data_IF_125885157119
#
_entry.id   IF_125885157119
#
_cell.length_a   1.000
_cell.length_b   1.000
_cell.length_c   1.000
_cell.angle_alpha   90.00
_cell.angle_beta   90.00
_cell.angle_gamma   90.00
#
_symmetry.space_group_name_H-M   'P 1'
#
loop_
_entity.id
_entity.type
_entity.pdbx_description
1 polymer ?
#
# COMPACT_ATOMS: atom_id res chain seq x y z
N UNK A 1 13.54 7.88 7.49
CA UNK A 1 12.92 6.46 7.79
C UNK A 1 12.11 5.96 6.47
N UNK A 2 12.21 4.23 5.96
CA UNK A 2 12.21 3.93 4.70
C UNK A 2 10.80 3.49 4.61
N UNK A 3 10.67 3.95 3.53
CA UNK A 3 8.89 3.40 3.50
C UNK A 3 8.26 1.72 2.45
N UNK A 4 7.79 1.31 2.46
CA UNK A 4 6.98 0.44 1.55
C UNK A 4 5.80 0.39 0.97
N UNK A 5 5.58 0.15 -0.11
CA UNK A 5 4.68 0.38 -1.12
C UNK A 5 4.30 -1.33 -1.40
N UNK A 6 3.60 -1.80 -0.98
CA UNK A 6 3.28 -3.34 -1.28
C UNK A 6 1.59 -3.46 -1.56
N UNK A 7 1.65 -4.45 -2.81
CA UNK A 7 0.45 -4.54 -3.61
C UNK A 7 0.87 -6.18 -3.32
N UNK A 8 -0.76 -7.03 -2.99
CA UNK A 8 -0.96 -7.91 -3.36
C UNK A 8 -1.80 -8.43 -4.02
N UNK A 9 -1.88 -8.89 -5.06
CA UNK A 9 -2.58 -9.50 -6.17
C UNK A 9 -3.19 -10.69 -5.99
N UNK A 10 -4.82 -10.96 -5.75
CA UNK A 10 -5.45 -12.10 -4.89
C UNK A 10 -5.62 -12.92 -6.59
N UNK A 11 -4.86 -14.25 -6.56
CA UNK A 11 -5.14 -15.25 -7.04
C UNK A 11 -5.12 -15.05 -8.59
N UNK A 12 -3.85 -13.86 -9.37
CA UNK A 12 -3.53 -13.60 -10.88
C UNK A 12 -3.77 -14.53 -11.51
N UNK A 13 -3.81 -14.48 -12.91
CA UNK A 13 -4.21 -15.26 -14.56
C UNK A 13 -2.77 -15.06 -14.76
N UNK A 14 -1.89 -13.79 -14.51
CA UNK A 14 -0.98 -13.29 -15.30
C UNK A 14 -0.49 -12.29 -14.47
N UNK A 15 1.18 -12.41 -14.67
CA UNK A 15 2.20 -11.70 -13.99
C UNK A 15 1.40 -10.28 -14.40
N UNK A 16 1.95 -9.36 -13.51
CA UNK A 16 1.51 -7.85 -14.38
C UNK A 16 3.49 -7.14 -14.63
N UNK A 17 3.25 -7.10 -15.87
CA UNK A 17 3.67 -6.10 -16.43
C UNK A 17 3.68 -4.55 -16.62
N UNK A 18 4.59 -3.53 -16.55
CA UNK A 18 4.14 -2.00 -16.98
C UNK A 18 4.48 -2.37 -18.42
N UNK A 19 3.17 -1.78 -18.87
CA UNK A 19 3.30 -1.19 -20.47
C UNK A 19 3.43 0.06 -20.81
N UNK A 20 4.00 1.14 -19.97
CA UNK A 20 4.33 2.51 -20.57
C UNK A 20 5.52 3.11 -19.52
N UNK A 21 5.86 3.81 -19.79
CA UNK A 21 6.72 4.72 -19.67
C UNK A 21 6.34 5.30 -18.18
N UNK A 22 7.04 4.16 -17.21
CA UNK A 22 6.67 5.16 -15.80
C UNK A 22 8.21 5.09 -14.79
N UNK A 23 8.34 5.79 -13.91
CA UNK A 23 9.30 6.18 -13.51
C UNK A 23 9.17 5.40 -12.24
N UNK A 24 8.00 4.38 -11.92
CA UNK A 24 7.89 3.92 -10.85
C UNK A 24 8.04 2.25 -11.44
N UNK A 25 8.87 2.04 -10.49
CA UNK A 25 8.92 -0.16 -10.77
C UNK A 25 8.18 -0.75 -10.27
N UNK A 26 7.95 -1.68 -10.62
CA UNK A 26 6.45 -2.75 -10.38
C UNK A 26 7.74 -4.17 -10.16
N UNK A 27 8.31 -4.07 -8.86
CA UNK A 27 9.31 -5.22 -8.67
C UNK A 27 8.25 -6.54 -8.25
N UNK A 28 8.21 -7.83 -8.79
CA UNK A 28 7.47 -8.58 -8.11
C UNK A 28 8.33 -9.17 -7.18
N UNK A 29 7.82 -9.79 -6.09
CA UNK A 29 8.11 -10.34 -4.76
C UNK A 29 8.43 -11.47 -4.41
N UNK A 30 8.93 -12.47 -5.57
CA UNK A 30 8.64 -13.34 -5.33
C UNK A 30 9.21 -14.54 -3.93
N UNK A 31 10.06 -13.83 -3.39
CA UNK A 31 10.98 -14.69 -2.47
C UNK A 31 11.66 -13.79 -1.34
N UNK A 32 12.13 -12.48 -1.34
CA UNK A 32 13.09 -12.14 -0.91
C UNK A 32 12.81 -11.01 0.20
N UNK A 33 11.14 -10.23 0.22
CA UNK A 33 10.80 -9.37 1.41
C UNK A 33 9.50 -10.07 2.09
N UNK A 34 9.33 -11.56 2.02
CA UNK A 34 7.88 -12.84 2.78
C UNK A 34 7.99 -12.96 3.72
N UNK A 35 9.46 -13.07 4.24
CA UNK A 35 9.73 -13.62 6.04
C UNK A 35 9.68 -12.51 7.34
N UNK A 36 9.82 -11.20 6.32
CA UNK A 36 9.66 -10.55 7.44
C UNK A 36 8.14 -10.25 8.08
N UNK A 37 7.30 -10.02 7.03
CA UNK A 37 5.87 -9.37 6.87
C UNK A 37 5.06 -10.90 6.93
N UNK A 38 5.43 -11.76 7.07
CA UNK A 38 4.71 -13.02 7.84
C UNK A 38 4.11 -12.68 9.41
N UNK A 39 5.34 -12.02 9.93
CA UNK A 39 4.71 -11.94 11.20
C UNK A 39 4.09 -10.95 11.46
N UNK A 40 4.28 -9.94 11.16
CA UNK A 40 3.52 -8.33 11.19
C UNK A 40 2.29 -8.07 10.30
N UNK A 41 1.80 -8.93 9.04
CA UNK A 41 1.23 -8.93 8.05
C UNK A 41 0.57 -10.41 7.63
N UNK A 42 0.04 -10.75 8.81
CA UNK A 42 0.12 -12.32 8.63
C UNK A 42 -1.69 -12.71 8.23
N UNK A 43 -2.53 -11.49 8.14
CA UNK A 43 -3.64 -11.90 7.32
C UNK A 43 -3.37 -11.44 5.65
N UNK A 44 -2.29 -10.68 5.25
CA UNK A 44 -2.59 -10.23 3.89
C UNK A 44 -1.35 -11.15 3.29
N UNK A 45 -0.59 -11.69 4.02
CA UNK A 45 0.94 -12.97 3.74
C UNK A 45 0.42 -14.28 3.44
N UNK A 46 -0.78 -14.41 4.58
CA UNK A 46 -1.56 -15.73 4.28
C UNK A 46 -2.39 -15.86 2.71
N UNK A 47 -2.83 -14.66 2.33
CA UNK A 47 -3.70 -14.68 1.23
C UNK A 47 -2.92 -14.95 -0.09
N UNK A 48 -3.70 -15.80 -1.04
CA UNK A 48 -3.22 -16.89 -2.12
C UNK A 48 -2.92 -15.42 -3.51
N UNK A 49 -1.66 -14.97 -3.26
CA UNK A 49 -1.72 -14.33 -4.14
C UNK A 49 -0.35 -13.69 -5.25
N UNK A 50 -0.22 -12.77 -5.50
CA UNK A 50 1.31 -12.08 -6.49
C UNK A 50 1.57 -11.22 -5.43
N UNK A 51 2.67 -10.65 -4.72
CA UNK A 51 3.49 -10.10 -4.20
C UNK A 51 3.81 -9.01 -5.02
N UNK A 52 3.91 -7.56 -4.97
CA UNK A 52 4.20 -6.42 -5.83
C UNK A 52 4.79 -4.91 -5.38
N UNK A 53 6.00 -5.09 -5.16
CA UNK A 53 6.69 -3.33 -4.50
C UNK A 53 6.19 -2.78 -5.43
N UNK A 54 6.40 -1.70 -4.89
CA UNK A 54 6.23 -0.26 -6.23
C UNK A 54 7.29 0.41 -5.52
N UNK A 55 8.27 0.81 -6.22
CA UNK A 55 9.64 1.31 -6.04
C UNK A 55 10.41 2.26 -7.08
N UNK A 56 11.00 3.51 -6.45
CA UNK A 56 11.76 4.20 -7.74
C UNK A 56 13.48 3.88 -7.37
N UNK A 57 14.02 3.64 -8.59
CA UNK A 57 15.63 3.17 -8.42
C UNK A 57 16.17 4.31 -8.50
N UNK A 58 16.70 4.71 -6.72
CA UNK A 58 17.52 5.94 -6.60
C UNK A 58 19.17 5.45 -6.91
N UNK A 59 20.03 5.71 -7.87
CA UNK A 59 20.92 5.12 -7.79
C UNK A 59 21.52 3.38 -7.04
N UNK A 60 20.65 2.94 -7.75
CA UNK A 60 20.72 1.09 -6.68
C UNK A 60 19.92 0.83 -5.86
N UNK A 61 19.62 1.89 -5.45
CA UNK A 61 18.35 1.51 -4.11
C UNK A 61 17.12 2.20 -4.45
N UNK A 62 16.33 0.90 -4.11
CA UNK A 62 14.91 0.59 -4.17
C UNK A 62 14.17 1.08 -3.52
N UNK A 63 13.20 2.31 -3.24
CA UNK A 63 12.54 2.12 -2.28
C UNK A 63 11.31 2.80 -2.43
N UNK A 64 10.04 3.19 -1.76
CA UNK A 64 9.24 3.44 -2.24
C UNK A 64 8.78 5.21 -1.43
N UNK A 65 9.82 5.49 -0.50
CA UNK A 65 10.55 6.67 0.20
C UNK A 65 10.30 8.05 -0.79
N UNK A 66 10.28 8.00 -1.99
CA UNK A 66 10.25 9.00 -3.26
C UNK A 66 8.70 9.27 -3.94
N UNK A 67 8.51 7.79 -3.53
CA UNK A 67 6.76 7.71 -4.57
C UNK A 67 5.77 8.33 -3.61
N UNK A 68 6.14 7.66 -2.16
CA UNK A 68 4.73 8.42 -1.09
C UNK A 68 5.32 9.09 0.07
N UNK A 69 4.54 9.85 1.15
CA UNK A 69 5.27 10.53 1.59
C UNK A 69 4.06 10.49 2.83
N UNK A 70 3.85 11.20 4.26
CA UNK A 70 3.00 11.15 5.71
C UNK A 70 3.34 13.02 5.77
N UNK A 71 1.99 13.37 6.18
CA UNK A 71 2.25 14.62 6.93
C UNK A 71 2.04 13.96 8.96
N UNK A 72 3.54 13.87 8.81
CA UNK A 72 3.53 14.02 10.41
C UNK A 72 3.42 14.92 11.76
N UNK A 73 3.04 15.64 10.82
CA UNK A 73 2.53 16.87 12.03
C UNK A 73 0.78 17.45 12.10
N UNK A 74 0.38 16.39 11.44
CA UNK A 74 -1.01 16.43 11.80
C UNK A 74 -1.53 16.07 13.24
N UNK A 75 -2.07 16.70 13.71
CA UNK A 75 -2.70 16.18 15.00
C UNK A 75 -3.65 15.30 14.88
N UNK A 76 -3.22 14.35 15.74
CA UNK A 76 -3.99 12.70 16.27
C UNK A 76 -5.83 12.58 15.72
N UNK A 77 -6.03 14.27 16.26
CA UNK A 77 -7.46 14.56 16.27
C UNK A 77 -8.00 14.85 14.93
N UNK A 78 -7.17 15.41 13.95
CA UNK A 78 -7.55 15.86 12.53
C UNK A 78 -7.51 14.71 11.74
N UNK A 79 -7.27 13.67 12.48
CA UNK A 79 -6.57 11.92 11.65
C UNK A 79 -8.19 11.25 11.81
N UNK A 80 -8.96 10.57 10.98
CA UNK A 80 -10.31 9.87 11.39
C UNK A 80 -9.07 8.37 11.11
N UNK A 81 -9.62 8.53 13.04
CA UNK A 81 -9.01 6.79 13.35
C UNK A 81 -9.76 6.15 13.23
N UNK A 82 -9.34 4.86 13.10
CA UNK A 82 -10.25 3.87 13.26
C UNK A 82 -10.89 3.52 14.80
N UNK A 83 -11.74 3.20 14.78
CA UNK A 83 -12.68 3.84 16.30
C UNK A 83 -12.77 2.18 17.29
N UNK A 84 -12.43 1.23 16.63
CA UNK A 84 -11.73 0.29 17.29
C UNK A 84 -9.70 -0.11 18.03
N UNK A 85 -9.46 1.03 17.68
CA UNK A 85 -8.25 1.18 17.29
C UNK A 85 -7.56 2.12 18.96
N UNK A 86 -7.96 1.54 20.50
CA UNK A 86 -7.59 1.89 21.68
C UNK A 86 -6.37 2.79 21.96
N UNK A 87 -5.08 1.78 21.34
CA UNK A 87 -3.78 1.75 22.01
C UNK A 87 -3.36 3.30 21.11
N UNK A 88 -2.91 4.06 21.88
CA UNK A 88 -2.36 5.32 21.62
C UNK A 88 -1.08 5.28 21.21
N UNK A 89 0.06 4.35 21.26
CA UNK A 89 1.45 3.99 20.38
C UNK A 89 0.78 3.56 19.04
N UNK A 90 -0.17 2.91 19.26
CA UNK A 90 -0.62 2.45 17.27
C UNK A 90 -1.05 3.77 16.58
N UNK A 91 -1.95 4.67 17.55
CA UNK A 91 -2.37 5.68 17.03
C UNK A 91 -1.53 6.84 16.27
N UNK A 92 -0.10 6.42 17.27
CA UNK A 92 0.84 7.41 16.77
C UNK A 92 1.35 7.04 15.47
N UNK A 93 1.23 5.71 15.09
CA UNK A 93 1.58 5.05 13.84
C UNK A 93 0.71 5.30 12.43
N UNK A 94 -0.61 6.19 12.50
CA UNK A 94 -1.64 5.60 12.11
C UNK A 94 -1.66 7.02 11.18
N UNK A 95 -0.80 8.07 10.15
CA UNK A 95 -0.50 8.92 9.76
C UNK A 95 -1.01 8.68 8.16
N UNK A 96 -1.16 10.06 7.50
CA UNK A 96 -2.42 10.19 5.83
C UNK A 96 -0.70 9.47 5.26
N UNK A 97 -1.07 8.21 4.66
CA UNK A 97 -0.48 7.97 3.25
C UNK A 97 -0.88 9.18 1.76
N UNK A 98 0.26 10.01 1.27
CA UNK A 98 0.36 10.83 0.79
C UNK A 98 0.86 10.29 -0.79
N UNK A 99 0.36 10.22 -1.80
CA UNK A 99 1.25 9.65 -2.55
C UNK A 99 1.89 11.12 -3.35
N UNK A 100 3.17 11.68 -3.88
CA UNK A 100 3.25 12.32 -3.91
C UNK A 100 2.90 12.70 -5.74
N UNK A 101 2.52 14.15 -6.03
CA UNK A 101 1.76 14.56 -7.45
C UNK A 101 2.86 13.73 -8.75
N UNK A 102 3.76 13.90 -8.29
CA UNK A 102 3.97 13.56 -10.18
C UNK A 102 4.36 12.00 -10.14
N UNK A 103 3.87 10.87 -9.21
CA UNK A 103 3.75 9.44 -9.15
C UNK A 103 2.13 9.29 -9.31
N UNK A 104 1.25 10.45 -9.21
CA UNK A 104 -0.18 10.37 -9.05
C UNK A 104 -0.71 9.38 -10.40
N UNK A 105 -0.61 9.76 -11.69
CA UNK A 105 -1.21 9.08 -12.50
C UNK A 105 -0.69 7.91 -12.99
N UNK A 106 0.83 7.60 -12.48
CA UNK A 106 1.60 5.85 -13.03
C UNK A 106 0.85 4.79 -11.71
N UNK A 107 1.17 5.91 -10.27
CA UNK A 107 0.46 5.09 -9.06
C UNK A 107 -0.80 4.33 -9.97
N UNK A 108 -1.86 5.70 -10.35
CA UNK A 108 -3.06 5.06 -10.53
C UNK A 108 -3.47 3.72 -11.75
N UNK A 109 -2.25 4.26 -12.89
CA UNK A 109 -2.17 3.16 -13.93
C UNK A 109 -1.51 2.10 -13.73
N UNK A 110 -0.91 2.01 -12.63
CA UNK A 110 -0.20 0.51 -12.24
C UNK A 110 -1.30 0.09 -11.66
N UNK A 111 -2.30 0.28 -10.56
CA UNK A 111 -3.00 -0.24 -9.72
C UNK A 111 -4.26 -0.87 -10.24
N UNK A 112 -4.65 0.43 -11.36
CA UNK A 112 -5.99 -0.34 -11.98
C UNK A 112 -5.08 -1.87 -12.92
N UNK A 113 -4.02 -1.59 -13.53
CA UNK A 113 -3.30 -2.26 -14.52
C UNK A 113 -3.28 -4.09 -13.74
N UNK A 114 -2.89 -4.00 -12.36
CA UNK A 114 -3.00 -4.79 -11.05
C UNK A 114 -4.42 -5.43 -10.81
N UNK A 115 -5.11 -4.72 -10.49
CA UNK A 115 -6.73 -5.45 -10.66
C UNK A 115 -7.04 -6.28 -11.54
N UNK A 116 -6.73 -5.55 -12.74
CA UNK A 116 -7.34 -6.40 -14.29
C UNK A 116 -6.37 -7.72 -14.20
N UNK A 117 -5.52 -7.79 -13.77
CA UNK A 117 -4.86 -9.22 -13.53
C UNK A 117 -5.32 -10.45 -12.42
N UNK A 118 -6.11 -10.09 -11.53
CA UNK A 118 -7.03 -10.76 -10.82
C UNK A 118 -8.37 -10.86 -11.75
N UNK A 119 -8.67 -12.31 -11.67
CA UNK A 119 -10.32 -12.50 -12.14
C UNK A 119 -11.31 -12.20 -11.26
N UNK A 120 -11.08 -11.92 -9.61
CA UNK A 120 -11.94 -11.17 -8.80
C UNK A 120 -11.58 -9.94 -8.72
N UNK A 121 -10.40 -9.46 -9.46
CA UNK A 121 -10.41 -7.73 -9.32
C UNK A 121 -9.88 -7.28 -8.00
N UNK A 122 -9.26 -7.97 -7.11
CA UNK A 122 -9.26 -7.54 -5.83
C UNK A 122 -8.12 -7.89 -5.70
N UNK A 123 -7.49 -6.56 -5.17
CA UNK A 123 -6.04 -6.54 -4.69
C UNK A 123 -6.27 -5.93 -3.36
N UNK A 124 -4.75 -6.59 -2.27
CA UNK A 124 -4.80 -5.96 -1.28
C UNK A 124 -3.36 -4.67 -1.49
N UNK A 125 -3.25 -3.36 -1.14
CA UNK A 125 -2.61 -2.44 -0.60
C UNK A 125 -2.17 -1.44 0.77
N UNK A 126 -0.87 -1.84 0.91
CA UNK A 126 -0.52 -1.47 2.16
C UNK A 126 0.46 -0.83 1.79
N UNK A 127 0.70 0.75 2.66
CA UNK A 127 1.73 1.66 2.39
C UNK A 127 2.47 1.33 4.12
N UNK A 128 3.96 1.26 4.28
CA UNK A 128 3.96 0.76 5.82
C UNK A 128 5.56 1.84 6.22
N UNK A 129 5.83 2.52 7.12
CA UNK A 129 7.28 2.61 7.67
C UNK A 129 7.78 1.81 8.77
N UNK A 130 8.51 1.96 9.08
CA UNK A 130 8.84 1.66 10.49
C UNK A 130 7.84 2.23 11.85
N UNK A 131 7.51 1.12 12.37
CA UNK A 131 6.56 1.35 13.54
C UNK A 131 5.82 0.41 14.37
N UNK A 132 4.89 0.72 15.16
CA UNK A 132 4.74 -0.97 15.84
C UNK A 132 4.29 -1.72 15.53
N UNK A 133 4.56 -2.75 15.59
CA UNK A 133 3.52 -4.13 14.73
C UNK A 133 2.46 -4.38 15.31
N UNK A 134 1.30 -3.76 14.19
CA UNK A 134 0.17 -4.06 14.66
C UNK A 134 -0.60 -4.22 13.27
N UNK A 135 -1.42 -6.09 12.75
CA UNK A 135 -1.73 -5.93 11.78
C UNK A 135 -3.23 -4.94 11.38
N UNK A 136 -3.46 -3.91 11.22
CA UNK A 136 -5.06 -3.40 10.63
C UNK A 136 -5.13 -3.75 9.47
N UNK A 137 -6.68 -4.19 9.27
CA UNK A 137 -6.84 -4.58 7.82
C UNK A 137 -8.42 -3.69 7.77
N UNK A 138 -8.36 -2.99 6.47
CA UNK A 138 -9.83 -2.50 6.36
C UNK A 138 -10.06 -3.41 5.32
N UNK A 139 -11.18 -3.23 5.59
CA UNK A 139 -12.75 -4.03 4.53
C UNK A 139 -12.39 -3.91 3.17
N UNK A 140 -13.41 -4.15 2.11
CA UNK A 140 -13.52 -3.91 0.82
C UNK A 140 -13.66 -2.22 0.71
N UNK A 141 -13.38 -1.99 -0.16
CA UNK A 141 -13.66 -0.68 -0.86
C UNK A 141 -13.45 -0.77 -2.66
N UNK A 142 -13.70 0.24 -2.92
CA UNK A 142 -13.69 0.64 -4.44
C UNK A 142 -12.10 1.31 -4.74
N UNK A 143 -11.58 1.13 -6.06
CA UNK A 143 -10.42 1.56 -6.20
C UNK A 143 -10.90 3.28 -6.38
N UNK A 144 -12.13 3.35 -6.49
CA UNK A 144 -11.77 5.18 -7.26
C UNK A 144 -12.46 5.62 -5.14
N UNK A 145 -13.08 5.23 -4.43
CA UNK A 145 -13.27 5.13 -3.26
C UNK A 145 -12.04 5.28 -2.58
N UNK A 146 -11.04 4.17 -2.72
CA UNK A 146 -9.44 4.47 -2.26
C UNK A 146 -9.31 5.64 -2.49
N UNK A 147 -9.08 6.04 -3.86
CA UNK A 147 -8.52 7.23 -4.85
C UNK A 147 -8.96 8.29 -4.30
N UNK A 148 -10.66 8.51 -3.45
CA UNK A 148 -11.21 10.06 -3.22
C UNK A 148 -10.52 9.90 -1.71
N UNK A 149 -10.67 8.74 -0.90
CA UNK A 149 -10.37 9.12 0.64
C UNK A 149 -8.66 9.05 0.82
N UNK A 150 -8.06 8.63 -0.48
CA UNK A 150 -6.25 8.83 -0.18
C UNK A 150 -6.23 10.66 -0.30
N UNK A 151 -6.64 11.45 -1.18
CA UNK A 151 -7.06 12.51 -1.67
C UNK A 151 -7.60 13.28 -0.89
N UNK A 152 -8.31 12.72 0.26
CA UNK A 152 -8.84 13.22 1.26
C UNK A 152 -8.05 13.01 2.76
N UNK A 153 -6.97 12.32 2.38
CA UNK A 153 -6.00 11.86 3.85
C UNK A 153 -6.99 11.16 4.48
N UNK A 154 -7.25 10.52 4.35
CA UNK A 154 -7.94 9.14 5.33
C UNK A 154 -7.53 7.70 5.00
N UNK A 155 -6.62 7.75 3.86
CA UNK A 155 -6.07 6.47 3.75
C UNK A 155 -4.56 6.64 4.52
N UNK A 156 -4.32 5.64 5.43
CA UNK A 156 -3.25 5.73 6.46
C UNK A 156 -2.20 4.69 6.20
N UNK A 157 -0.59 5.37 6.46
CA UNK A 157 -0.05 4.19 6.94
C UNK A 157 -0.17 3.28 7.80
N UNK A 158 0.61 1.88 7.72
CA UNK A 158 0.02 1.11 8.15
C UNK A 158 -1.02 0.56 8.91
N UNK A 159 -1.62 0.35 7.50
CA UNK A 159 -3.13 -0.33 7.41
C UNK A 159 -3.06 -1.19 6.34
N UNK A 160 -3.50 -2.09 6.22
CA UNK A 160 -3.68 -3.09 4.82
C UNK A 160 -5.53 -2.51 3.78
N UNK A 161 -5.40 -2.46 2.98
CA UNK A 161 -6.79 -1.67 2.59
C UNK A 161 -6.96 -2.91 1.82
N UNK A 162 -8.48 -3.61 1.58
CA UNK A 162 -8.63 -4.58 0.67
C UNK A 162 -9.73 -3.64 -0.44
N UNK A 163 -8.70 -3.55 -2.06
CA UNK A 163 -9.58 -2.71 -3.14
C UNK A 163 -10.48 -4.10 -3.94
N UNK A 164 -11.80 -4.55 -4.27
CA UNK A 164 -12.33 -4.86 -4.79
C UNK A 164 -13.02 -4.12 -5.85
N UNK A 165 -12.97 -4.39 -7.06
CA UNK A 165 -13.47 -3.96 -8.50
C UNK A 165 -15.12 -4.76 -8.93
#
# INVERSE_FOLDING_TARGET
MSYDLKLLVVRPKKLYHTNFESTITVKNEIEDGFRRYRKIWPFMTRAKGVWYSLVEDQNGAFDAYTICDSDFEKDIKDVSMPYWIDDEDIKEDLTPLIIRKKYRTDFEKIVRGLIKTSPERTIMILGSYQSHDKEIVCGTMTFSEYLKLLDEGKILFNVCYIISE
#
